data_IF_585494884142
#
_entry.id   IF_585494884142
#
_cell.length_a   1.000
_cell.length_b   1.000
_cell.length_c   1.000
_cell.angle_alpha   90.00
_cell.angle_beta   90.00
_cell.angle_gamma   90.00
#
_symmetry.space_group_name_H-M   'P 1'
#
loop_
_entity.id
_entity.type
_entity.pdbx_description
1 polymer ?
#
# COMPACT_ATOMS: atom_id res chain seq x y z
N UNK A 1 19.95 -6.18 5.51
CA UNK A 1 18.41 -5.90 4.79
C UNK A 1 18.76 -4.24 4.58
N UNK A 2 18.66 -4.05 3.41
CA UNK A 2 19.37 -2.14 3.09
C UNK A 2 18.32 -1.53 4.05
N UNK A 3 19.29 -0.65 4.35
CA UNK A 3 18.55 0.64 5.26
C UNK A 3 17.53 1.09 4.73
N UNK A 4 18.06 1.62 3.69
CA UNK A 4 16.50 2.37 2.56
C UNK A 4 15.35 1.75 2.49
N UNK A 5 15.52 -0.23 2.02
CA UNK A 5 14.64 -0.45 2.64
C UNK A 5 13.46 -0.73 3.77
N UNK A 6 13.92 -0.95 5.04
CA UNK A 6 13.57 -0.62 5.93
C UNK A 6 13.18 0.94 6.31
N UNK A 7 13.96 2.01 5.56
CA UNK A 7 13.26 3.42 5.74
C UNK A 7 12.17 3.17 5.11
N UNK A 8 12.09 3.15 3.97
CA UNK A 8 10.78 3.55 3.30
C UNK A 8 9.75 2.10 2.84
N UNK A 9 9.93 1.37 3.92
CA UNK A 9 8.95 -0.37 3.88
C UNK A 9 7.07 0.55 4.04
N UNK A 10 6.77 1.70 5.00
CA UNK A 10 5.40 1.67 4.70
C UNK A 10 4.96 2.55 3.31
N UNK A 11 6.15 3.25 2.44
CA UNK A 11 6.08 3.89 1.05
C UNK A 11 5.83 2.95 0.32
N UNK A 12 6.81 2.00 0.05
CA UNK A 12 6.49 0.63 -0.70
C UNK A 12 5.35 0.33 -0.72
N UNK A 13 5.06 -0.26 0.82
CA UNK A 13 3.60 -0.94 0.95
C UNK A 13 2.27 -0.04 0.10
N UNK A 14 2.67 1.47 0.02
CA UNK A 14 1.39 2.20 -0.05
C UNK A 14 1.47 1.82 -1.62
N UNK A 15 2.74 1.79 -2.66
CA UNK A 15 2.70 2.24 -3.68
C UNK A 15 2.29 0.70 -4.68
N UNK A 16 2.63 -0.63 -3.52
CA UNK A 16 2.17 -1.48 -3.85
C UNK A 16 0.61 -2.18 -3.61
N UNK A 17 0.22 -1.59 -2.84
CA UNK A 17 -1.44 -1.27 -2.74
C UNK A 17 -2.29 -0.62 -3.90
N UNK A 18 -1.63 0.86 -4.11
CA UNK A 18 -2.00 1.50 -4.91
C UNK A 18 -1.58 0.66 -6.44
N UNK A 19 -0.83 0.25 -6.99
CA UNK A 19 -0.53 -1.03 -8.03
C UNK A 19 -1.69 -1.99 -8.07
N UNK A 20 -2.27 -2.54 -7.07
CA UNK A 20 -2.68 -3.45 -6.97
C UNK A 20 -4.29 -3.16 -7.21
N UNK A 21 -4.38 -2.68 -6.54
CA UNK A 21 -5.75 -1.56 -6.83
C UNK A 21 -6.09 -1.04 -8.03
N UNK A 22 -5.21 -0.41 -8.42
CA UNK A 22 -4.91 -0.14 -9.98
C UNK A 22 -5.01 -1.02 -10.77
N UNK A 23 -4.53 -2.10 -10.91
CA UNK A 23 -4.70 -3.40 -11.98
C UNK A 23 -6.15 -4.00 -11.78
N UNK A 24 -6.43 -4.51 -10.38
CA UNK A 24 -7.41 -5.34 -10.55
C UNK A 24 -8.96 -4.19 -11.14
N UNK A 25 -8.65 -2.77 -10.57
CA UNK A 25 -9.83 -1.72 -11.45
C UNK A 25 -9.76 -1.74 -12.99
N UNK A 26 -8.44 -1.91 -13.67
CA UNK A 26 -8.41 -2.04 -15.05
C UNK A 26 -8.69 -3.50 -15.55
N UNK A 27 -8.57 -4.26 -14.99
CA UNK A 27 -8.94 -6.14 -15.17
C UNK A 27 -10.31 -6.37 -14.80
N UNK A 28 -10.99 -5.30 -14.08
CA UNK A 28 -12.72 -5.55 -13.76
C UNK A 28 -13.56 -4.61 -14.43
N UNK A 29 -13.17 -3.87 -15.46
CA UNK A 29 -14.06 -3.41 -16.48
C UNK A 29 -14.34 -1.75 -15.40
N UNK A 30 -13.02 -1.30 -15.19
CA UNK A 30 -13.09 -0.32 -14.42
C UNK A 30 -14.64 -0.07 -13.47
N UNK A 31 -14.92 -1.07 -12.62
CA UNK A 31 -16.23 -1.40 -11.82
C UNK A 31 -15.68 -1.41 -10.39
N UNK A 32 -15.46 -0.68 -9.45
CA UNK A 32 -15.02 -0.36 -8.31
C UNK A 32 -16.10 -1.85 -6.82
N UNK A 33 -15.72 -2.73 -7.56
CA UNK A 33 -16.18 -3.99 -7.01
C UNK A 33 -15.24 -4.03 -5.30
N UNK A 34 -14.72 -2.96 -4.78
CA UNK A 34 -13.77 -3.96 -3.83
C UNK A 34 -12.41 -4.68 -3.83
N UNK A 35 -11.59 -4.12 -3.65
CA UNK A 35 -9.93 -4.81 -4.17
C UNK A 35 -9.38 -5.07 -2.71
N UNK A 36 -10.00 -6.17 -1.87
CA UNK A 36 -9.58 -6.23 -0.33
C UNK A 36 -7.95 -6.56 -0.52
N UNK A 37 -7.78 -6.98 -1.34
CA UNK A 37 -5.95 -7.19 -1.44
C UNK A 37 -5.77 -5.71 -1.23
N UNK A 38 -5.23 -5.31 -2.22
CA UNK A 38 -4.98 -3.61 -2.38
C UNK A 38 -4.85 -2.98 -1.37
N UNK A 39 -6.39 -2.56 -1.20
CA UNK A 39 -6.90 -1.75 0.48
C UNK A 39 -6.33 -2.24 1.56
N UNK A 40 -6.19 -3.52 1.76
CA UNK A 40 -5.14 -4.30 3.33
C UNK A 40 -3.70 -3.56 3.42
N UNK A 41 -3.10 -3.69 1.81
CA UNK A 41 -1.61 -3.57 1.66
C UNK A 41 -1.42 -2.67 1.81
N UNK A 42 -2.33 -1.59 1.16
CA UNK A 42 -2.59 0.48 1.31
C UNK A 42 -2.28 0.81 2.93
N UNK A 43 -3.83 0.12 3.28
CA UNK A 43 -3.73 0.53 5.16
C UNK A 43 -2.49 0.52 6.01
N UNK A 44 -1.60 -1.34 5.72
CA UNK A 44 -0.96 -1.48 6.67
C UNK A 44 0.24 -0.27 6.24
N UNK A 45 0.62 -0.22 4.97
CA UNK A 45 1.65 0.55 4.17
C UNK A 45 1.64 2.04 4.80
N UNK A 46 0.02 2.68 5.28
CA UNK A 46 -0.65 3.77 5.84
C UNK A 46 -0.08 4.06 7.14
N UNK A 47 -0.55 2.44 7.65
CA UNK A 47 -0.06 2.29 9.44
C UNK A 47 1.81 2.86 9.77
N UNK A 48 2.03 1.66 9.10
CA UNK A 48 3.70 1.98 9.06
C UNK A 48 4.23 3.32 8.70
N UNK A 49 3.64 3.91 7.93
CA UNK A 49 4.30 5.35 7.98
C UNK A 49 3.75 6.19 8.83
N UNK A 50 2.14 6.23 9.66
CA UNK A 50 1.97 6.85 10.66
C UNK A 50 2.63 6.48 11.86
N UNK A 51 2.72 5.32 12.17
CA UNK A 51 3.51 4.87 13.05
C UNK A 51 5.12 5.43 12.99
N UNK A 52 5.62 5.11 12.10
CA UNK A 52 7.28 5.90 11.76
C UNK A 52 7.35 7.46 12.13
N UNK A 53 6.21 7.90 11.46
CA UNK A 53 6.36 9.77 11.96
C UNK A 53 5.96 10.34 13.17
N UNK A 54 4.56 9.71 13.56
CA UNK A 54 4.27 9.99 14.92
C UNK A 54 4.56 9.35 15.96
N UNK A 55 4.75 8.01 15.92
CA UNK A 55 5.05 7.41 17.36
C UNK A 55 6.54 6.81 17.30
N UNK A 56 7.56 7.98 17.34
CA UNK A 56 8.63 8.01 17.23
C UNK A 56 9.35 6.63 17.71
#
# INVERSE_FOLDING_TARGET
MNNFIKNNEGFLGIILGLILISYDYFKNDFRFDGYPMGAIILLVGIYFVIRKYFFK
#
